data_IF_735883158116
#
_entry.id   IF_735883158116
#
_cell.length_a   1.000
_cell.length_b   1.000
_cell.length_c   1.000
_cell.angle_alpha   90.00
_cell.angle_beta   90.00
_cell.angle_gamma   90.00
#
_symmetry.space_group_name_H-M   'P 1'
#
loop_
_entity.id
_entity.type
_entity.pdbx_description
1 polymer ?
#
# COMPACT_ATOMS: atom_id res chain seq x y z
N UNK A 1 7.68 10.79 -3.91
CA UNK A 1 7.46 9.86 -4.89
C UNK A 1 6.79 8.93 -4.35
N UNK A 2 5.19 8.69 -5.89
CA UNK A 2 4.43 7.44 -5.60
C UNK A 2 4.96 6.19 -6.07
N UNK A 3 4.77 5.12 -5.39
CA UNK A 3 4.96 3.84 -5.61
C UNK A 3 3.85 3.24 -6.86
N UNK A 4 3.04 4.39 -7.03
CA UNK A 4 1.67 3.43 -8.17
C UNK A 4 1.31 4.54 -8.11
N UNK A 5 0.32 4.38 -9.97
CA UNK A 5 -0.05 5.43 -10.58
C UNK A 5 -1.70 5.74 -9.61
N UNK A 6 -2.21 6.25 -9.97
CA UNK A 6 -3.85 6.05 -9.78
C UNK A 6 -4.84 4.83 -9.80
N UNK A 7 -4.84 4.84 -11.04
CA UNK A 7 -5.66 3.51 -11.25
C UNK A 7 -5.01 2.41 -10.34
N UNK A 8 -3.66 1.70 -10.54
CA UNK A 8 -2.99 0.98 -9.15
C UNK A 8 -3.26 0.83 -8.39
N UNK A 9 -3.01 2.71 -7.22
CA UNK A 9 -3.45 2.95 -5.83
C UNK A 9 -4.97 2.28 -6.13
N UNK A 10 -5.75 2.46 -6.91
CA UNK A 10 -7.51 2.53 -6.69
C UNK A 10 -7.62 0.46 -6.58
N UNK A 11 -6.75 -0.01 -7.34
CA UNK A 11 -6.85 -1.68 -7.42
C UNK A 11 -5.95 -2.21 -5.63
N UNK A 12 -4.97 -1.56 -5.79
CA UNK A 12 -4.61 -2.22 -4.43
C UNK A 12 -5.65 -1.66 -2.86
N UNK A 13 -6.18 -0.05 -2.75
CA UNK A 13 -6.94 0.06 -1.83
C UNK A 13 -8.34 -1.28 -1.39
N UNK A 14 -8.99 -2.09 -3.13
CA UNK A 14 -9.47 -2.76 -3.15
C UNK A 14 -8.99 -3.91 -2.45
N UNK A 15 -7.58 -4.43 -2.90
CA UNK A 15 -6.87 -5.78 -2.86
C UNK A 15 -6.58 -5.41 -0.84
N UNK A 16 -6.49 -4.36 -0.39
CA UNK A 16 -6.27 -4.43 0.86
C UNK A 16 -7.33 -4.24 1.98
N UNK A 17 -8.34 -3.90 1.54
CA UNK A 17 -9.79 -3.50 2.36
C UNK A 17 -10.18 -5.31 2.34
N UNK A 18 -9.98 -5.99 1.05
CA UNK A 18 -10.71 -7.18 0.70
C UNK A 18 -10.07 -8.31 2.14
N UNK A 19 -10.99 -9.31 2.49
CA UNK A 19 -10.85 -10.10 3.45
C UNK A 19 -10.46 -11.77 3.54
N UNK A 20 -10.40 -11.92 1.95
CA UNK A 20 -10.30 -12.63 1.30
C UNK A 20 -9.32 -12.28 -0.83
N UNK A 21 -8.65 -13.47 -0.93
CA UNK A 21 -8.40 -13.54 -2.08
C UNK A 21 -9.22 -12.96 -3.34
N UNK A 22 -9.13 -12.25 -4.19
CA UNK A 22 -10.07 -11.78 -5.05
C UNK A 22 -9.52 -11.98 -6.20
N UNK A 23 -10.46 -12.46 -7.46
CA UNK A 23 -10.64 -12.58 -8.87
C UNK A 23 -10.65 -10.70 -9.16
N UNK A 24 -10.07 -10.66 -10.74
CA UNK A 24 -10.22 -9.72 -11.62
C UNK A 24 -11.12 -8.87 -11.36
N UNK A 25 -12.53 -10.27 -12.15
CA UNK A 25 -14.37 -9.66 -11.76
C UNK A 25 -14.79 -8.69 -10.35
N UNK A 26 -13.73 -9.46 -9.61
CA UNK A 26 -14.53 -9.02 -8.04
C UNK A 26 -13.71 -7.17 -8.05
N UNK A 27 -12.39 -7.19 -8.04
CA UNK A 27 -11.57 -5.82 -7.68
C UNK A 27 -12.25 -4.98 -8.67
N UNK A 28 -13.06 -4.99 -10.43
CA UNK A 28 -13.34 -4.09 -11.16
C UNK A 28 -14.69 -3.82 -10.53
N UNK A 29 -15.64 -5.15 -9.62
CA UNK A 29 -16.90 -4.22 -9.02
C UNK A 29 -16.57 -3.41 -7.99
N UNK A 30 -15.72 -3.49 -7.06
CA UNK A 30 -15.43 -3.56 -5.85
C UNK A 30 -14.75 -1.81 -6.48
N UNK A 31 -13.92 -1.82 -7.89
CA UNK A 31 -13.31 -0.41 -8.13
C UNK A 31 -13.99 0.81 -7.93
N UNK A 32 -13.24 1.81 -7.14
CA UNK A 32 -13.50 3.36 -6.88
C UNK A 32 -12.81 4.06 -7.18
N UNK A 33 -13.31 4.70 -8.72
CA UNK A 33 -12.61 5.48 -9.40
C UNK A 33 -13.45 6.32 -10.21
N UNK A 34 -12.58 7.51 -10.49
CA UNK A 34 -13.26 8.51 -11.38
C UNK A 34 -14.26 8.04 -12.95
N UNK A 35 -13.60 7.23 -13.38
CA UNK A 35 -14.41 6.71 -14.53
C UNK A 35 -14.58 5.24 -14.43
N UNK A 36 -15.44 4.72 -15.50
CA UNK A 36 -15.90 3.24 -15.81
C UNK A 36 -14.33 2.67 -15.69
N UNK A 37 -13.94 1.17 -15.99
CA UNK A 37 -12.86 0.72 -16.43
C UNK A 37 -13.17 -1.06 -16.29
N UNK A 38 -12.35 -0.42 -17.95
CA UNK A 38 -12.69 -2.56 -18.48
C UNK A 38 -11.95 -3.19 -17.87
N UNK A 39 -13.18 -4.33 -17.81
CA UNK A 39 -12.17 -5.64 -17.45
C UNK A 39 -10.60 -5.93 -18.21
N UNK A 40 -10.44 -5.83 -19.12
CA UNK A 40 -8.82 -6.05 -19.40
C UNK A 40 -7.65 -5.31 -19.02
N UNK A 41 -8.60 -3.82 -18.92
CA UNK A 41 -7.47 -2.84 -18.20
C UNK A 41 -7.29 -3.53 -16.97
N UNK A 42 -8.16 -3.84 -16.18
CA UNK A 42 -7.92 -4.03 -14.63
C UNK A 42 -7.34 -5.75 -14.46
N UNK A 43 -7.30 -6.35 -15.45
CA UNK A 43 -6.45 -7.81 -15.45
C UNK A 43 -5.16 -7.21 -15.60
N UNK A 44 -4.79 -6.56 -16.49
CA UNK A 44 -3.66 -5.88 -17.39
C UNK A 44 -2.92 -5.53 -15.91
N UNK A 45 -3.60 -4.21 -15.09
CA UNK A 45 -2.66 -3.37 -14.24
C UNK A 45 -2.47 -4.62 -12.89
N UNK A 46 -3.54 -5.73 -12.81
CA UNK A 46 -3.21 -6.65 -11.47
C UNK A 46 -2.25 -7.24 -11.76
N UNK A 47 -2.10 -7.86 -13.42
CA UNK A 47 -0.70 -8.30 -13.39
C UNK A 47 0.82 -7.56 -13.32
N UNK A 48 0.52 -6.20 -13.93
CA UNK A 48 1.70 -5.33 -13.68
C UNK A 48 2.16 -5.60 -12.12
N UNK A 49 1.31 -5.55 -11.21
CA UNK A 49 1.23 -5.10 -9.32
C UNK A 49 2.01 -6.80 -9.12
N UNK A 50 1.22 -7.95 -9.67
CA UNK A 50 1.88 -9.12 -9.51
C UNK A 50 3.75 -9.19 -9.52
N UNK A 51 3.74 -8.95 -10.97
CA UNK A 51 4.97 -8.24 -11.70
C UNK A 51 6.10 -7.78 -10.83
N UNK A 52 5.37 -6.58 -10.18
CA UNK A 52 6.21 -5.43 -9.24
C UNK A 52 6.09 -6.54 -7.84
N UNK A 53 5.66 -7.22 -7.71
CA UNK A 53 6.13 -8.08 -6.20
C UNK A 53 5.05 -7.50 -5.47
N UNK A 54 3.71 -6.73 -5.50
CA UNK A 54 3.11 -6.45 -4.43
C UNK A 54 1.85 -7.02 -4.44
N UNK A 55 1.47 -8.09 -5.84
CA UNK A 55 0.60 -8.85 -5.33
C UNK A 55 0.80 -10.01 -5.82
N UNK A 56 0.60 -11.75 -4.94
CA UNK A 56 0.54 -12.67 -5.32
C UNK A 56 -0.75 -13.32 -5.79
N UNK A 57 -0.63 -14.47 -6.80
CA UNK A 57 -2.05 -15.00 -7.42
C UNK A 57 -1.98 -16.43 -7.18
N UNK A 58 -2.76 -17.11 -7.33
CA UNK A 58 -2.73 -18.44 -7.63
C UNK A 58 -3.91 -18.21 -8.26
N UNK A 59 -3.60 -20.09 -9.07
CA UNK A 59 -5.05 -20.39 -10.22
C UNK A 59 -5.61 -21.33 -9.63
N UNK A 60 -7.14 -20.67 -9.84
CA UNK A 60 -8.40 -21.02 -9.40
C UNK A 60 -8.46 -21.53 -10.62
N UNK A 61 -8.66 -22.70 -10.84
CA UNK A 61 -9.61 -23.08 -12.60
C UNK A 61 -8.81 -22.33 -13.48
N UNK A 62 -10.09 -21.52 -14.17
CA UNK A 62 -8.99 -20.85 -15.45
C UNK A 62 -8.88 -19.05 -14.78
N UNK A 63 -9.12 -19.16 -13.85
CA UNK A 63 -8.93 -17.44 -13.44
C UNK A 63 -8.02 -17.36 -12.46
N UNK A 64 -7.47 -16.38 -11.78
CA UNK A 64 -6.22 -15.99 -11.21
C UNK A 64 -7.11 -15.60 -9.59
N UNK A 65 -6.33 -15.59 -8.58
CA UNK A 65 -7.41 -15.07 -7.46
C UNK A 65 -5.58 -14.39 -6.50
N UNK A 66 -6.13 -13.15 -6.02
CA UNK A 66 -4.72 -12.38 -6.12
C UNK A 66 -4.93 -12.17 -4.43
N UNK A 67 -3.54 -11.60 -3.86
CA UNK A 67 -3.72 -10.93 -2.55
C UNK A 67 -2.59 -9.74 -2.66
N UNK A 68 -2.76 -9.18 -1.50
CA UNK A 68 -1.79 -8.00 -1.55
C UNK A 68 -0.25 -9.13 -0.17
N UNK A 69 0.93 -9.16 -1.32
CA UNK A 69 1.71 -9.50 -0.59
C UNK A 69 2.11 -8.82 1.26
N UNK A 70 2.09 -7.53 1.46
CA UNK A 70 1.89 -6.68 2.32
C UNK A 70 0.74 -6.23 2.77
N UNK A 71 0.75 -5.74 4.15
CA UNK A 71 -0.71 -5.40 4.91
C UNK A 71 -0.55 -4.02 4.23
N UNK A 72 -1.42 -2.85 4.23
CA UNK A 72 -1.38 -1.30 4.11
C UNK A 72 -0.21 -0.53 4.37
N UNK A 73 -0.46 -1.20 5.76
CA UNK A 73 0.47 -0.47 6.99
C UNK A 73 1.79 -0.64 6.53
N UNK A 74 2.48 -1.80 6.10
CA UNK A 74 3.55 -2.32 5.92
C UNK A 74 4.09 -1.64 4.92
N UNK A 75 3.55 -1.57 4.03
CA UNK A 75 3.59 -0.98 2.32
C UNK A 75 3.98 0.28 2.89
N UNK A 76 3.36 1.23 3.52
CA UNK A 76 3.09 2.36 3.70
C UNK A 76 4.45 3.11 4.38
N UNK A 77 4.60 2.23 5.36
CA UNK A 77 6.07 2.68 6.20
C UNK A 77 7.53 2.15 5.52
N UNK A 78 7.33 0.42 4.47
CA UNK A 78 8.09 0.54 3.52
C UNK A 78 8.72 1.91 2.64
N UNK A 79 7.35 2.60 2.03
CA UNK A 79 7.68 3.90 1.10
C UNK A 79 8.04 4.76 1.94
N UNK A 80 7.24 5.14 3.43
CA UNK A 80 7.72 6.32 3.75
C UNK A 80 9.75 6.34 4.12
N UNK A 81 9.89 4.84 4.62
CA UNK A 81 11.44 4.79 4.42
C UNK A 81 12.45 4.84 3.51
N UNK A 82 12.02 4.22 2.47
CA UNK A 82 12.49 4.69 1.25
C UNK A 82 12.54 6.00 0.72
N UNK A 83 11.68 7.03 1.06
CA UNK A 83 11.74 8.36 0.57
C UNK A 83 12.57 9.04 1.43
N UNK A 84 12.47 8.51 3.12
CA UNK A 84 13.35 9.19 3.89
C UNK A 84 15.34 8.53 3.36
N UNK A 85 15.17 8.01 3.19
CA UNK A 85 16.56 7.65 2.83
C UNK A 85 16.97 7.81 1.35
N UNK A 86 16.13 8.21 0.15
CA UNK A 86 16.06 8.46 -1.34
C UNK A 86 17.35 9.53 -1.98
N UNK A 87 17.83 10.17 -0.58
CA UNK A 87 18.13 11.62 -1.13
C UNK A 87 18.28 12.74 -0.29
N UNK A 88 18.64 13.66 -0.25
CA UNK A 88 18.96 14.52 0.72
C UNK A 88 19.24 14.34 1.76
N UNK A 89 19.25 15.41 2.93
CA UNK A 89 19.63 15.22 3.93
C UNK A 89 18.62 14.76 5.22
N UNK A 90 18.46 13.34 5.39
CA UNK A 90 17.93 12.88 6.39
C UNK A 90 17.30 13.58 7.96
N UNK A 91 18.37 14.03 8.03
CA UNK A 91 17.81 14.44 9.54
C UNK A 91 17.10 15.40 9.17
N UNK A 92 17.31 16.68 7.85
CA UNK A 92 16.54 17.88 7.55
C UNK A 92 15.08 17.68 6.98
N UNK A 93 14.91 16.64 6.34
CA UNK A 93 13.50 15.60 6.05
C UNK A 93 13.00 15.63 7.29
N UNK A 94 13.59 15.02 8.14
CA UNK A 94 12.65 14.45 9.55
C UNK A 94 11.79 15.41 10.48
N UNK A 95 12.86 16.80 10.48
CA UNK A 95 12.90 17.77 10.78
C UNK A 95 11.52 18.80 10.66
N UNK A 96 11.58 19.22 9.15
CA UNK A 96 10.56 19.55 8.26
C UNK A 96 9.07 18.41 8.19
N UNK A 97 9.24 16.92 8.57
CA UNK A 97 8.40 16.47 8.55
C UNK A 97 7.71 16.61 9.84
N UNK A 98 8.37 16.78 11.62
CA UNK A 98 7.88 17.02 12.86
C UNK A 98 6.92 18.55 12.60
N UNK A 99 7.67 18.99 11.93
CA UNK A 99 6.90 20.50 11.52
C UNK A 99 5.50 20.74 10.96
N UNK A 100 5.15 19.71 10.46
CA UNK A 100 4.03 19.54 9.66
C UNK A 100 2.75 18.91 10.60
N UNK A 101 3.51 18.14 11.97
CA UNK A 101 2.77 16.98 12.61
C UNK A 101 2.12 17.79 13.50
N UNK A 102 0.54 17.44 13.80
CA UNK A 102 -0.32 18.11 14.41
C UNK A 102 -0.02 18.09 16.00
N UNK A 103 0.05 18.23 17.01
CA UNK A 103 -0.02 18.10 18.51
C UNK A 103 -0.61 16.84 18.75
N UNK A 104 -1.87 16.02 18.32
CA UNK A 104 -2.34 14.86 17.95
C UNK A 104 -1.74 14.07 17.73
N UNK A 105 -1.17 14.03 16.59
CA UNK A 105 -0.34 13.14 15.67
C UNK A 105 1.09 13.41 16.24
N UNK A 106 1.46 14.20 17.00
CA UNK A 106 2.95 13.80 17.81
C UNK A 106 2.62 13.03 19.32
N UNK A 107 1.23 12.92 20.11
CA UNK A 107 1.23 12.17 20.76
C UNK A 107 0.97 10.70 20.31
N UNK A 108 0.40 10.42 18.96
CA UNK A 108 0.70 9.37 18.48
C UNK A 108 1.63 8.87 17.87
N UNK A 109 2.66 9.67 17.88
CA UNK A 109 4.18 9.31 17.96
C UNK A 109 4.78 8.96 18.53
N UNK A 110 4.50 9.52 19.60
CA UNK A 110 5.25 9.30 21.11
C UNK A 110 4.71 7.63 21.12
N UNK A 111 3.42 7.76 21.47
CA UNK A 111 2.71 6.20 21.82
C UNK A 111 3.58 5.15 21.10
N UNK A 112 3.66 5.47 19.61
CA UNK A 112 4.13 4.46 18.50
C UNK A 112 5.60 3.99 18.93
N UNK A 113 6.42 4.95 19.37
CA UNK A 113 7.89 5.30 19.75
C UNK A 113 7.71 3.91 20.94
N UNK A 114 6.87 4.02 21.94
CA UNK A 114 7.43 3.43 23.21
C UNK A 114 6.57 1.92 22.73
N UNK A 115 5.63 2.11 22.28
CA UNK A 115 5.11 0.34 21.76
C UNK A 115 6.19 -0.07 21.00
N UNK A 116 6.81 0.44 19.86
CA UNK A 116 7.73 -0.26 19.13
C UNK A 116 8.78 -1.15 20.02
N UNK A 117 9.26 0.24 20.89
CA UNK A 117 10.45 -0.92 22.13
C UNK A 117 9.97 -1.76 22.17
N UNK A 118 8.48 -2.05 22.93
CA UNK A 118 7.81 -3.42 23.93
C UNK A 118 8.14 -4.46 22.84
N UNK A 119 7.69 -4.07 21.44
CA UNK A 119 7.22 -4.74 20.87
C UNK A 119 8.48 -6.23 20.14
N UNK A 120 9.58 -5.16 20.21
CA UNK A 120 10.72 -5.81 19.67
C UNK A 120 11.83 -6.33 21.07
N UNK A 121 11.09 -6.59 22.15
CA UNK A 121 12.18 -6.80 23.09
C UNK A 121 11.16 -8.39 23.74
N UNK A 122 10.47 -8.91 22.53
CA UNK A 122 9.53 -10.11 23.25
C UNK A 122 10.10 -11.14 21.92
#
# INVERSE_FOLDING_TARGET
>A
MREFGELEMAIMDVMWAAESPCMVREVRERLRYDRPVAYTTVMTVMDILYRKGVLQRVKHGRAWRYWPVEQREEHDARVMMEILRSGGDEELTMRRFLERVSDDEMERLRTAMLNAGRDTSS
#
